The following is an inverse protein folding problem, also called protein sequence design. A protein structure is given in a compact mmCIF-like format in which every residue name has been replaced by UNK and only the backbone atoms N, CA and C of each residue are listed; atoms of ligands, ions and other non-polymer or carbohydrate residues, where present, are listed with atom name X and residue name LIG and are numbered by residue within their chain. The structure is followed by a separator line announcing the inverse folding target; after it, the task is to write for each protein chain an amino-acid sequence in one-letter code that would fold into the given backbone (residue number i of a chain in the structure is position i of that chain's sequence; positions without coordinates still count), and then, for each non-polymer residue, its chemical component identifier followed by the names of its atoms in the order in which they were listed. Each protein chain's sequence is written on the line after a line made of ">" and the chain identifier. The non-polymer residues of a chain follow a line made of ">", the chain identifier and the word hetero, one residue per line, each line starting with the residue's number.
data_IF_879483906685
#
_entry.id   IF_879483906685
#
_cell.length_a   1.000
_cell.length_b   1.000
_cell.length_c   1.000
_cell.angle_alpha   90.00
_cell.angle_beta   90.00
_cell.angle_gamma   90.00
#
_symmetry.space_group_name_H-M   'P 1'
#
loop_
_entity.id
_entity.type
_entity.pdbx_description
1 polymer ?
#
# COMPACT_ATOMS: atom_id res chain seq x y z
N UNK A 1 -3.49 3.01 -7.98
CA UNK A 1 -3.40 3.28 -6.95
C UNK A 1 -1.77 2.07 -6.55
N UNK A 2 -0.76 2.96 -6.14
CA UNK A 2 0.75 1.92 -5.87
C UNK A 2 0.97 2.57 -4.23
N UNK A 3 1.36 1.49 -4.00
CA UNK A 3 1.99 1.80 -2.29
C UNK A 3 3.47 1.55 -2.67
N UNK A 4 4.34 2.25 -1.86
CA UNK A 4 5.30 2.81 -2.00
C UNK A 4 6.35 3.28 -0.60
N UNK A 5 7.71 2.75 -0.92
CA UNK A 5 8.39 2.72 0.65
C UNK A 5 9.64 4.04 0.14
N UNK A 6 10.52 4.61 0.87
CA UNK A 6 11.37 5.28 0.76
C UNK A 6 11.05 6.71 0.76
N UNK A 7 11.45 7.29 -0.74
CA UNK A 7 11.12 8.82 -1.08
C UNK A 7 9.76 8.57 -2.04
N UNK A 8 9.81 6.95 -2.47
CA UNK A 8 8.05 7.48 -3.57
C UNK A 8 8.54 6.72 -4.65
N UNK A 9 10.13 7.19 -5.35
CA UNK A 9 10.66 6.85 -6.17
C UNK A 9 9.63 7.64 -7.75
N UNK A 10 10.09 6.77 -8.25
CA UNK A 10 8.88 7.16 -9.76
C UNK A 10 8.37 6.73 -9.60
N UNK A 11 7.65 5.46 -9.18
CA UNK A 11 6.17 4.61 -9.02
C UNK A 11 5.00 5.85 -8.20
N UNK A 12 5.68 6.46 -7.23
CA UNK A 12 4.79 7.43 -6.12
C UNK A 12 4.22 9.22 -7.69
N UNK A 13 5.25 9.22 -8.26
CA UNK A 13 4.50 10.31 -9.27
C UNK A 13 3.59 9.82 -10.44
N UNK A 14 3.37 8.53 -10.68
CA UNK A 14 2.63 8.34 -11.55
C UNK A 14 1.14 7.76 -11.31
N UNK A 15 1.13 7.09 -10.13
CA UNK A 15 0.02 6.68 -9.09
C UNK A 15 -0.74 8.08 -9.35
N UNK A 16 -2.14 7.63 -9.23
CA UNK A 16 -3.13 8.89 -8.94
C UNK A 16 -3.63 8.80 -7.31
N UNK A 17 -3.25 7.62 -7.01
CA UNK A 17 -3.31 7.11 -5.37
C UNK A 17 -2.04 6.77 -5.00
N UNK A 18 -1.08 7.38 -4.21
CA UNK A 18 0.26 7.12 -3.66
C UNK A 18 0.23 6.38 -1.93
N UNK A 19 0.33 5.42 -1.99
CA UNK A 19 0.17 4.96 -0.35
C UNK A 19 1.73 4.86 0.07
N UNK A 20 2.45 5.87 0.51
CA UNK A 20 3.99 5.80 1.13
C UNK A 20 3.95 5.58 2.41
N UNK A 21 5.25 4.73 2.41
CA UNK A 21 5.38 3.95 3.71
C UNK A 21 7.18 5.48 3.98
N UNK A 22 6.99 6.18 4.73
CA UNK A 22 7.99 7.46 4.98
C UNK A 22 9.42 6.31 5.53
N UNK A 23 9.83 5.27 5.21
CA UNK A 23 10.67 4.13 6.09
C UNK A 23 11.97 3.56 4.75
N UNK A 24 12.99 4.02 5.23
CA UNK A 24 14.42 3.40 4.51
C UNK A 24 14.65 2.04 4.58
N UNK A 25 13.52 1.57 5.98
CA UNK A 25 13.66 -0.45 5.89
C UNK A 25 12.93 -0.84 4.94
N UNK A 26 12.87 -1.84 4.06
CA UNK A 26 12.44 -2.44 3.46
C UNK A 26 11.57 -3.81 3.93
N UNK A 27 11.79 -4.09 5.30
CA UNK A 27 11.01 -4.86 6.39
C UNK A 27 10.35 -4.41 6.70
N UNK A 28 10.00 -3.12 7.28
CA UNK A 28 9.04 -2.46 7.76
C UNK A 28 8.43 -1.84 6.82
N UNK A 29 8.56 -1.22 5.57
CA UNK A 29 7.89 -1.06 4.61
C UNK A 29 7.17 -1.94 3.58
N UNK A 30 7.31 -3.10 3.36
CA UNK A 30 6.58 -4.26 3.28
C UNK A 30 5.77 -5.16 4.09
N UNK A 31 6.16 -4.98 5.59
CA UNK A 31 5.18 -5.07 6.56
C UNK A 31 3.46 -4.20 6.91
N UNK A 32 3.85 -2.98 6.46
CA UNK A 32 2.95 -2.05 6.21
C UNK A 32 2.10 -2.39 5.31
N UNK A 33 2.63 -2.69 3.88
CA UNK A 33 2.13 -3.00 2.88
C UNK A 33 1.27 -3.99 2.86
N UNK A 34 1.65 -5.33 3.62
CA UNK A 34 1.17 -6.30 3.61
C UNK A 34 -0.65 -6.47 4.72
N UNK A 35 0.21 -5.71 5.63
CA UNK A 35 -1.03 -4.86 6.61
C UNK A 35 -2.68 -4.48 5.79
N UNK A 36 -2.16 -3.38 5.00
CA UNK A 36 -3.05 -2.61 4.59
C UNK A 36 -3.57 -3.38 3.46
N UNK A 37 -2.74 -4.57 2.40
CA UNK A 37 -3.54 -5.44 1.55
C UNK A 37 -4.85 -6.23 2.01
N UNK A 38 -3.92 -7.10 3.14
CA UNK A 38 -4.91 -7.69 3.92
C UNK A 38 -5.82 -6.89 4.27
N UNK A 39 -6.38 -5.67 5.16
CA UNK A 39 -7.27 -4.79 5.12
C UNK A 39 -8.35 -4.91 4.14
N UNK A 40 -7.62 -4.18 2.75
CA UNK A 40 -8.20 -4.17 2.00
C UNK A 40 -8.93 -5.34 0.96
N UNK A 41 -8.60 -6.09 1.10
CA UNK A 41 -8.96 -7.61 0.83
C UNK A 41 -10.48 -8.10 1.83
N UNK A 42 -10.34 -8.04 2.91
CA UNK A 42 -11.21 -7.80 4.09
C UNK A 42 -12.44 -6.93 3.06
N UNK A 43 -12.26 -5.94 3.20
CA UNK A 43 -13.42 -5.04 3.09
C UNK A 43 -14.24 -4.91 1.52
N UNK A 44 -13.43 -5.70 0.68
CA UNK A 44 -13.75 -5.97 -0.74
C UNK A 44 -14.58 -7.17 -0.67
N UNK A 45 -13.88 -7.83 0.49
CA UNK A 45 -15.02 -9.24 0.29
C UNK A 45 -16.19 -9.35 1.42
N UNK A 46 -16.40 -8.42 1.99
CA UNK A 46 -17.36 -7.88 3.14
C UNK A 46 -18.38 -6.93 2.19
N UNK A 47 -18.07 -6.44 1.30
CA UNK A 47 -18.77 -5.69 -0.04
C UNK A 47 -19.54 -6.75 -1.09
N UNK A 48 -18.77 -7.42 -1.15
CA UNK A 48 -18.81 -8.37 -2.13
C UNK A 48 -20.15 -9.48 -1.56
N UNK A 49 -20.43 -10.14 -0.34
CA UNK A 49 -20.97 -11.24 0.36
C UNK A 49 -22.31 -10.06 0.90
N UNK A 50 -22.46 -8.97 0.70
CA UNK A 50 -23.80 -8.51 0.52
C UNK A 50 -24.75 -8.40 -0.69
#
# INVERSE_FOLDING_TARGET
>A
IGMTGYDGGRLGKIVKINVHVPSFDMGLVEGVHLLLVHYVVDRVREKLAR
#
